data_IF_796975556902
#
_entry.id   IF_796975556902
#
_cell.length_a   1.000
_cell.length_b   1.000
_cell.length_c   1.000
_cell.angle_alpha   90.00
_cell.angle_beta   90.00
_cell.angle_gamma   90.00
#
_symmetry.space_group_name_H-M   'P 1'
#
loop_
_entity.id
_entity.type
_entity.pdbx_description
1 polymer ?
#
# COMPACT_ATOMS: atom_id res chain seq x y z
N UNK A 1 7.48 10.00 9.65
CA UNK A 1 6.34 8.69 9.45
C UNK A 1 5.17 9.07 8.95
N UNK A 2 4.26 9.40 10.05
CA UNK A 2 3.17 9.96 9.33
C UNK A 2 2.53 11.00 8.55
N UNK A 3 3.78 11.41 7.95
CA UNK A 3 2.83 12.51 6.79
C UNK A 3 3.54 11.82 5.70
N UNK A 4 3.76 11.09 5.42
CA UNK A 4 4.44 10.15 3.89
C UNK A 4 3.13 8.83 4.18
N UNK A 5 2.60 8.60 5.18
CA UNK A 5 1.92 7.95 5.72
C UNK A 5 0.64 8.15 5.07
N UNK A 6 0.10 9.86 5.72
CA UNK A 6 -1.06 10.37 4.77
C UNK A 6 -1.07 11.45 4.16
N UNK A 7 0.05 11.15 2.92
CA UNK A 7 0.32 12.05 1.85
C UNK A 7 -0.10 11.01 0.97
N UNK A 8 0.35 9.56 1.04
CA UNK A 8 0.00 8.80 -0.07
C UNK A 8 -1.42 8.69 -0.58
N UNK A 9 -2.00 8.33 0.55
CA UNK A 9 -3.62 8.11 -0.29
C UNK A 9 -4.30 9.71 -1.02
N UNK A 10 -3.51 10.97 -0.13
CA UNK A 10 -3.83 12.02 -0.43
C UNK A 10 -3.28 12.88 -2.03
N UNK A 11 -2.25 11.88 -2.76
CA UNK A 11 -1.92 12.07 -3.68
C UNK A 11 -2.61 11.22 -4.69
N UNK A 12 -3.33 9.92 -3.79
CA UNK A 12 -3.32 8.89 -5.00
C UNK A 12 -5.26 9.70 -5.13
N UNK A 13 -5.80 10.18 -4.03
CA UNK A 13 -7.17 10.83 -4.77
C UNK A 13 -6.83 12.01 -5.42
N UNK A 14 -6.26 13.20 -5.00
CA UNK A 14 -6.28 13.79 -6.47
C UNK A 14 -5.49 13.68 -7.93
N UNK A 15 -4.66 12.72 -7.71
CA UNK A 15 -3.79 12.24 -9.25
C UNK A 15 -5.32 10.98 -9.38
N UNK A 16 -5.63 10.72 -9.02
CA UNK A 16 -7.05 9.76 -9.62
C UNK A 16 -8.41 11.42 -9.91
N UNK A 17 -9.11 12.26 -8.99
CA UNK A 17 -9.77 13.43 -9.60
C UNK A 17 -8.50 13.51 -11.20
N UNK A 18 -7.87 14.02 -11.25
CA UNK A 18 -6.50 14.63 -12.35
C UNK A 18 -7.21 13.74 -13.28
N UNK A 19 -7.03 11.85 -13.48
CA UNK A 19 -7.90 11.28 -14.44
C UNK A 19 -8.98 11.37 -14.38
N UNK A 20 -10.19 11.62 -14.01
CA UNK A 20 -11.68 11.88 -14.11
C UNK A 20 -11.52 12.55 -14.72
N UNK A 21 -10.96 13.84 -14.29
CA UNK A 21 -11.33 15.52 -15.52
C UNK A 21 -10.21 15.64 -16.89
N UNK A 22 -9.14 14.60 -17.22
CA UNK A 22 -8.69 15.02 -17.82
C UNK A 22 -8.81 14.27 -19.41
N UNK A 23 -8.98 14.70 -20.38
CA UNK A 23 -8.86 14.11 -21.85
C UNK A 23 -6.92 13.91 -22.49
N UNK A 24 -6.86 14.33 -22.14
CA UNK A 24 -5.20 14.65 -22.44
C UNK A 24 -4.31 13.36 -22.22
N UNK A 25 -3.93 12.64 -22.91
CA UNK A 25 -3.11 11.39 -22.61
C UNK A 25 -1.72 11.82 -21.77
N UNK A 26 -0.83 12.96 -21.72
CA UNK A 26 0.07 13.44 -21.00
C UNK A 26 -0.72 13.60 -19.56
N UNK A 27 -1.44 14.06 -19.16
CA UNK A 27 -1.93 14.23 -18.03
C UNK A 27 -2.74 13.03 -17.46
N UNK A 28 -3.06 12.11 -18.10
CA UNK A 28 -3.32 10.91 -17.68
C UNK A 28 -2.33 9.66 -17.40
N UNK A 29 -1.22 9.91 -18.36
CA UNK A 29 0.21 9.18 -17.70
C UNK A 29 0.67 9.97 -16.88
N UNK A 30 0.88 11.36 -16.42
CA UNK A 30 1.56 11.94 -15.26
C UNK A 30 0.50 11.17 -13.82
N UNK A 31 -0.69 11.38 -13.95
CA UNK A 31 -1.49 10.88 -12.47
C UNK A 31 -1.57 9.58 -12.79
N UNK A 32 -1.55 8.59 -14.02
CA UNK A 32 -1.29 7.71 -13.49
C UNK A 32 0.27 7.21 -12.69
N UNK A 33 1.42 7.97 -13.09
CA UNK A 33 2.47 7.17 -12.39
C UNK A 33 2.63 8.33 -10.98
N UNK A 34 1.62 8.89 -10.76
CA UNK A 34 1.74 9.88 -9.21
C UNK A 34 0.81 8.73 -8.62
N UNK A 35 -0.27 8.05 -8.92
CA UNK A 35 -0.77 6.83 -8.30
C UNK A 35 0.05 5.66 -8.10
N UNK A 36 0.70 5.61 -8.92
CA UNK A 36 1.61 4.43 -9.01
C UNK A 36 2.97 4.45 -8.10
N UNK A 37 3.32 5.75 -7.55
CA UNK A 37 4.32 6.01 -6.63
C UNK A 37 3.94 6.06 -5.35
N UNK A 38 2.69 6.85 -5.45
CA UNK A 38 1.99 6.61 -3.63
C UNK A 38 1.51 5.61 -3.68
N UNK A 39 1.05 4.49 -4.66
CA UNK A 39 0.72 3.15 -4.19
C UNK A 39 2.33 2.33 -4.07
N UNK A 40 3.44 2.57 -4.37
CA UNK A 40 4.54 2.55 -4.27
C UNK A 40 5.04 2.38 -2.30
N UNK A 41 4.86 3.50 -2.23
CA UNK A 41 5.36 4.29 -0.84
C UNK A 41 4.48 3.59 0.00
N UNK A 42 3.11 3.53 -0.46
CA UNK A 42 2.37 2.98 0.55
C UNK A 42 2.40 1.40 0.67
N UNK A 43 2.90 0.75 0.05
CA UNK A 43 3.45 -0.85 0.19
C UNK A 43 4.47 -0.91 1.19
N UNK A 44 5.34 -0.32 1.09
CA UNK A 44 6.60 0.01 2.17
C UNK A 44 5.69 0.53 3.57
N UNK A 45 5.00 1.42 3.68
CA UNK A 45 4.70 2.05 5.11
C UNK A 45 3.83 1.12 5.72
N UNK A 46 2.85 0.60 5.19
CA UNK A 46 1.54 0.04 5.76
C UNK A 46 2.24 -1.18 6.57
N UNK A 47 2.53 -2.39 5.98
CA UNK A 47 3.58 -3.20 6.60
C UNK A 47 3.95 -2.78 7.90
N UNK A 48 5.65 -2.04 7.65
CA UNK A 48 6.20 -1.34 8.92
C UNK A 48 5.40 -1.00 10.02
N UNK A 49 4.44 -0.11 9.70
CA UNK A 49 3.21 0.38 10.37
C UNK A 49 2.84 -0.86 11.09
N UNK A 50 2.30 -1.41 10.78
CA UNK A 50 1.46 -2.65 11.24
C UNK A 50 2.37 -3.45 12.02
N UNK A 51 3.77 -3.55 11.65
CA UNK A 51 5.20 -4.63 12.48
C UNK A 51 5.29 -3.61 13.51
N UNK A 52 5.35 -2.31 13.86
CA UNK A 52 5.76 -1.84 15.23
C UNK A 52 4.83 -1.37 16.16
N UNK A 53 3.51 -1.45 15.45
CA UNK A 53 2.71 -1.36 16.76
C UNK A 53 1.67 -2.33 17.28
N UNK A 54 1.75 -3.36 16.39
CA UNK A 54 1.40 -5.23 17.07
C UNK A 54 2.20 -5.95 17.86
N UNK A 55 1.56 -6.36 18.84
CA UNK A 55 2.06 -7.08 19.62
C UNK A 55 2.91 -8.28 19.08
N UNK A 56 4.74 -8.65 19.57
CA UNK A 56 4.91 -10.12 18.10
C UNK A 56 4.06 -11.47 18.32
N UNK A 57 3.12 -11.33 19.25
CA UNK A 57 2.64 -12.83 19.17
C UNK A 57 1.93 -12.53 18.10
N UNK A 58 1.11 -11.30 17.67
CA UNK A 58 0.00 -11.58 16.82
C UNK A 58 0.09 -10.58 15.02
N UNK A 59 1.66 -10.18 14.96
CA UNK A 59 2.24 -9.16 13.95
C UNK A 59 2.29 -10.04 12.87
N UNK A 60 2.37 -11.28 12.70
CA UNK A 60 2.42 -11.94 11.81
C UNK A 60 0.96 -12.45 11.24
N UNK A 61 0.00 -12.66 12.08
CA UNK A 61 -1.48 -12.72 11.93
C UNK A 61 -1.93 -11.66 11.17
N UNK A 62 -1.76 -9.73 12.05
CA UNK A 62 -2.17 -9.42 11.48
C UNK A 62 -1.64 -8.78 9.63
N UNK A 63 -0.62 -8.60 9.47
CA UNK A 63 0.34 -8.86 8.22
C UNK A 63 -0.53 -9.81 7.16
N UNK A 64 -0.99 -11.12 7.76
CA UNK A 64 -1.60 -11.78 6.91
C UNK A 64 -2.73 -11.35 6.25
N UNK A 65 -3.81 -10.77 7.77
CA UNK A 65 -4.90 -10.58 7.54
C UNK A 65 -4.63 -9.22 6.57
N UNK A 66 -4.34 -7.75 6.56
CA UNK A 66 -3.62 -7.21 5.75
C UNK A 66 -4.00 -7.55 4.37
N UNK A 67 -2.63 -8.58 4.18
CA UNK A 67 -2.52 -9.02 2.35
C UNK A 67 -4.14 -9.61 2.29
N UNK A 68 -4.52 -10.32 2.97
CA UNK A 68 -6.11 -11.20 2.59
C UNK A 68 -6.79 -9.91 2.10
N UNK A 69 -7.06 -9.07 3.02
CA UNK A 69 -7.98 -7.89 2.43
C UNK A 69 -7.51 -6.80 1.39
N UNK A 70 -6.60 -6.86 1.02
CA UNK A 70 -5.52 -6.31 -0.01
C UNK A 70 -6.53 -7.43 -1.21
N UNK A 71 -6.40 -8.50 -1.26
CA UNK A 71 -6.55 -9.52 -2.23
C UNK A 71 -8.33 -9.39 -2.37
N UNK A 72 -9.12 -9.42 -1.16
CA UNK A 72 -10.62 -9.19 -1.13
C UNK A 72 -10.96 -7.58 -1.67
N UNK A 73 -10.15 -6.39 -1.61
CA UNK A 73 -10.04 -5.17 -2.22
C UNK A 73 -10.60 -5.54 -3.99
N UNK A 74 -8.74 -6.10 -4.02
CA UNK A 74 -9.03 -6.62 -5.93
C UNK A 74 -10.12 -6.75 -6.60
N UNK A 75 -11.26 -8.16 -5.63
CA UNK A 75 -12.01 -8.78 -6.38
C UNK A 75 -13.16 -8.03 -5.96
N UNK A 76 -13.02 -6.78 -5.27
CA UNK A 76 -14.73 -5.68 -5.00
C UNK A 76 -14.13 -4.85 -6.26
N UNK A 77 -13.14 -4.54 -6.54
CA UNK A 77 -12.74 -3.62 -7.60
C UNK A 77 -13.03 -4.06 -9.41
N UNK A 78 -12.32 -5.66 -8.81
CA UNK A 78 -12.96 -6.07 -10.52
C UNK A 78 -14.79 -6.61 -10.60
N UNK A 79 -15.60 -6.51 -9.71
CA UNK A 79 -16.57 -6.54 -10.07
C UNK A 79 -17.80 -5.12 -10.33
N UNK A 80 -16.90 -4.34 -9.29
CA UNK A 80 -17.37 -3.18 -9.63
C UNK A 80 -17.37 -2.54 -11.51
N UNK A 81 -15.79 -3.22 -11.42
CA UNK A 81 -15.40 -2.88 -13.31
C UNK A 81 -16.35 -3.15 -14.00
N UNK A 82 -16.61 -4.23 -13.67
CA UNK A 82 -17.68 -5.61 -14.33
C UNK A 82 -18.66 -4.86 -14.66
N UNK A 83 -19.19 -5.05 -13.67
CA UNK A 83 -20.95 -4.22 -13.13
C UNK A 83 -21.03 -2.55 -14.19
N UNK A 84 -19.93 -1.53 -14.07
CA UNK A 84 -19.62 -0.55 -14.73
C UNK A 84 -19.93 -0.48 -16.13
N UNK A 85 -19.10 -1.41 -16.36
CA UNK A 85 -18.57 -1.63 -17.65
C UNK A 85 -19.89 -2.40 -18.48
N UNK A 86 -20.70 -2.98 -18.14
CA UNK A 86 -21.47 -4.08 -18.62
C UNK A 86 -22.48 -2.97 -19.01
N UNK A 87 -23.38 -1.78 -17.92
CA UNK A 87 -23.94 -1.18 -17.63
C UNK A 87 -24.18 -0.14 -18.91
N UNK A 88 -23.22 -0.08 -19.27
CA UNK A 88 -23.06 1.35 -19.74
C UNK A 88 -22.12 0.90 -21.10
N UNK A 89 -23.04 1.49 -22.98
CA UNK A 89 -22.74 1.86 -23.94
C UNK A 89 -21.60 2.89 -24.07
N UNK A 90 -21.53 3.78 -22.76
CA UNK A 90 -20.52 4.91 -23.07
C UNK A 90 -18.65 4.45 -23.07
N UNK A 91 -17.98 5.06 -24.12
CA UNK A 91 -16.56 4.49 -24.21
C UNK A 91 -16.05 5.48 -23.04
N UNK A 92 -16.55 6.50 -22.75
CA UNK A 92 -15.67 6.96 -21.21
C UNK A 92 -15.88 6.80 -19.91
N UNK A 93 -17.09 5.70 -20.28
CA UNK A 93 -17.40 5.14 -18.87
C UNK A 93 -16.59 4.25 -17.67
N UNK A 94 -14.80 4.09 -18.02
CA UNK A 94 -13.81 3.26 -17.34
C UNK A 94 -13.41 4.55 -16.45
N UNK A 95 -13.03 6.39 -17.09
CA UNK A 95 -13.25 7.10 -16.15
C UNK A 95 -13.77 7.34 -15.09
N UNK A 96 -14.79 6.78 -14.84
CA UNK A 96 -15.92 6.79 -13.50
C UNK A 96 -15.37 5.80 -12.59
N UNK A 97 -14.68 4.44 -12.92
CA UNK A 97 -13.73 4.28 -11.69
C UNK A 97 -12.67 4.77 -11.37
N UNK A 98 -12.20 6.10 -11.58
CA UNK A 98 -11.28 6.71 -10.77
C UNK A 98 -12.14 7.89 -9.83
N UNK A 99 -13.16 7.68 -9.92
CA UNK A 99 -14.01 8.80 -8.75
C UNK A 99 -14.63 7.13 -7.56
N UNK A 100 -14.42 5.53 -7.65
CA UNK A 100 -15.06 5.17 -6.93
C UNK A 100 -13.16 4.54 -6.16
N UNK A 101 -12.14 5.19 -7.13
CA UNK A 101 -10.72 4.97 -6.27
C UNK A 101 -10.28 6.52 -5.69
N UNK A 102 -10.88 7.83 -5.77
CA UNK A 102 -10.79 8.80 -5.30
C UNK A 102 -11.68 8.64 -3.81
N UNK A 103 -12.94 8.50 -4.23
CA UNK A 103 -13.93 8.22 -2.62
C UNK A 103 -13.04 7.33 -1.64
N UNK A 104 -12.44 5.77 -2.25
CA UNK A 104 -11.07 4.87 -1.18
C UNK A 104 -10.36 5.35 -1.10
N UNK A 105 -10.10 6.23 -1.39
CA UNK A 105 -8.42 6.65 -1.05
C UNK A 105 -8.73 7.91 0.02
N UNK A 106 -9.94 8.86 -0.13
CA UNK A 106 -10.53 9.80 0.83
C UNK A 106 -10.73 9.18 1.95
N UNK A 107 -12.11 8.23 2.02
CA UNK A 107 -11.96 7.54 3.39
C UNK A 107 -10.83 6.61 3.90
N UNK A 108 -9.98 6.26 3.27
CA UNK A 108 -8.60 6.09 3.40
C UNK A 108 -7.61 6.99 3.84
N UNK A 109 -7.60 8.51 3.51
CA UNK A 109 -6.98 9.51 4.03
C UNK A 109 -7.64 10.21 5.63
N UNK A 110 -8.89 9.70 5.51
CA UNK A 110 -9.61 10.43 6.57
C UNK A 110 -9.59 9.47 8.07
N UNK A 111 -9.41 8.18 7.22
CA UNK A 111 -9.18 6.88 8.48
C UNK A 111 -7.57 7.30 9.15
N UNK A 112 -6.85 7.53 8.16
CA UNK A 112 -5.40 7.43 8.77
C UNK A 112 -4.97 8.83 9.42
N UNK A 113 -5.98 9.69 9.50
CA UNK A 113 -6.05 10.79 10.35
C UNK A 113 -5.95 10.41 11.75
N UNK A 114 -6.70 9.97 12.06
CA UNK A 114 -6.82 8.97 13.48
C UNK A 114 -5.84 8.15 14.45
N UNK A 115 -4.63 8.03 13.07
CA UNK A 115 -3.77 7.35 13.54
C UNK A 115 -2.24 7.89 14.40
N UNK A 116 -1.75 7.19 15.28
CA UNK A 116 -0.86 8.36 15.56
C UNK A 116 0.76 7.69 15.84
N UNK A 117 1.73 8.30 15.77
CA UNK A 117 3.10 7.82 16.06
C UNK A 117 3.45 6.48 16.15
N UNK A 118 4.28 6.00 15.56
CA UNK A 118 5.00 4.61 16.14
C UNK A 118 5.51 4.66 17.57
N UNK A 119 5.33 4.07 18.24
CA UNK A 119 5.27 4.46 19.53
C UNK A 119 7.02 3.78 19.40
N UNK A 120 7.57 2.89 18.65
CA UNK A 120 8.87 2.37 18.52
C UNK A 120 9.63 3.60 18.12
N UNK A 121 9.05 4.69 17.08
CA UNK A 121 9.91 5.96 16.68
C UNK A 121 9.99 6.78 17.85
N UNK A 122 8.76 7.18 18.22
CA UNK A 122 8.80 8.05 19.83
C UNK A 122 9.92 7.55 20.71
N UNK A 123 9.92 6.39 20.86
CA UNK A 123 10.82 6.08 21.93
C UNK A 123 12.09 6.47 21.54
N UNK A 124 12.85 5.72 20.16
CA UNK A 124 14.14 5.92 19.42
C UNK A 124 14.29 7.68 19.52
N UNK A 125 13.55 8.43 19.49
CA UNK A 125 13.35 10.04 19.10
C UNK A 125 13.82 10.92 21.10
N UNK A 126 13.69 9.85 22.16
CA UNK A 126 13.40 10.27 23.24
C UNK A 126 12.48 10.62 24.11
N UNK A 127 10.89 10.48 23.16
CA UNK A 127 9.78 11.09 23.25
C UNK A 127 8.92 9.88 24.10
N UNK A 128 9.42 9.34 25.02
CA UNK A 128 9.38 8.01 26.19
C UNK A 128 7.35 7.99 26.32
N UNK A 129 7.41 9.67 27.22
CA UNK A 129 5.90 9.65 27.42
C UNK A 129 4.78 9.81 26.36
N UNK A 130 5.13 10.05 25.64
CA UNK A 130 4.14 10.06 24.06
C UNK A 130 4.06 8.45 23.44
N UNK A 131 4.86 8.19 23.36
CA UNK A 131 5.18 6.63 23.39
C UNK A 131 4.48 5.35 24.28
N UNK A 132 4.45 5.99 25.99
CA UNK A 132 3.82 5.24 26.31
C UNK A 132 2.16 5.21 26.62
N UNK A 133 1.83 6.74 26.51
CA UNK A 133 0.08 7.20 25.78
C UNK A 133 -0.29 6.32 24.86
N UNK A 134 0.42 6.38 23.62
CA UNK A 134 -0.08 5.70 22.66
C UNK A 134 -0.15 4.59 22.63
N UNK A 135 0.80 3.96 23.55
CA UNK A 135 0.43 2.38 23.39
C UNK A 135 -0.66 1.88 24.20
N UNK A 136 -1.05 2.73 25.69
CA UNK A 136 -2.30 2.65 26.15
C UNK A 136 -3.62 2.74 25.55
N UNK A 137 -3.74 4.03 24.47
CA UNK A 137 -4.47 4.17 23.87
C UNK A 137 -4.90 3.20 22.47
N UNK A 138 -4.07 2.07 22.27
CA UNK A 138 -4.11 1.80 21.28
C UNK A 138 -4.67 -0.18 21.91
N UNK A 139 -3.75 -0.47 22.67
CA UNK A 139 -3.82 -1.48 23.63
C UNK A 139 -4.47 -2.09 24.44
N UNK A 140 -4.51 -0.94 25.45
CA UNK A 140 -5.69 -0.68 26.79
C UNK A 140 -4.68 -1.07 27.82
N UNK A 141 -3.27 -1.14 27.66
CA UNK A 141 -2.73 -1.95 28.87
C UNK A 141 -1.66 -0.73 29.29
N UNK A 142 -1.41 -0.65 30.41
CA UNK A 142 -0.08 0.33 30.77
C UNK A 142 1.22 -0.45 30.86
N UNK A 143 1.62 -0.10 29.21
CA UNK A 143 2.59 -0.37 28.96
C UNK A 143 4.02 0.29 29.86
N UNK A 144 5.31 0.02 30.85
CA UNK A 144 6.22 0.81 30.63
C UNK A 144 7.46 0.68 29.95
N UNK A 145 7.68 1.38 28.71
CA UNK A 145 8.21 1.50 28.06
C UNK A 145 9.44 1.89 28.09
N UNK A 146 10.01 2.81 29.43
CA UNK A 146 11.02 3.22 29.73
C UNK A 146 12.43 2.21 30.41
N UNK A 147 11.39 1.24 30.81
CA UNK A 147 12.13 -0.04 31.17
C UNK A 147 12.93 -0.64 30.08
N UNK A 148 11.54 -1.19 29.14
CA UNK A 148 12.50 -1.36 27.73
C UNK A 148 13.37 -0.45 26.84
N UNK A 149 13.12 0.27 26.80
CA UNK A 149 14.09 1.54 26.25
C UNK A 149 15.41 1.46 26.91
N UNK A 150 15.54 1.84 28.49
CA UNK A 150 16.93 1.63 29.29
C UNK A 150 17.38 0.23 29.27
N UNK A 151 16.61 -0.83 29.16
CA UNK A 151 17.39 -2.49 29.14
C UNK A 151 18.30 -2.39 27.36
N UNK A 152 17.28 -1.36 26.52
CA UNK A 152 18.18 -1.26 25.15
C UNK A 152 19.05 -0.12 25.52
N UNK A 153 19.14 0.70 25.63
CA UNK A 153 20.25 1.27 25.70
C UNK A 153 21.71 1.00 26.63
N UNK A 154 21.86 -0.12 27.00
CA UNK A 154 22.73 -1.16 27.17
C UNK A 154 23.17 -1.88 26.04
N UNK A 155 22.53 -2.28 25.05
CA UNK A 155 22.65 -2.98 23.75
C UNK A 155 22.89 -1.63 22.70
N UNK A 156 23.71 -0.87 22.69
CA UNK A 156 24.33 -0.36 21.59
C UNK A 156 23.66 -0.53 20.15
N UNK A 157 22.79 -0.23 19.66
CA UNK A 157 22.80 -0.18 18.28
C UNK A 157 23.35 0.88 17.38
N UNK A 158 24.38 0.86 17.16
CA UNK A 158 24.98 1.64 16.34
C UNK A 158 24.05 2.64 15.74
N UNK A 159 24.06 3.80 15.58
CA UNK A 159 23.00 4.49 14.97
C UNK A 159 23.87 4.36 13.26
N UNK A 160 22.98 3.98 12.67
CA UNK A 160 23.58 3.22 11.48
C UNK A 160 22.97 4.32 10.73
N UNK A 161 24.07 5.12 10.21
CA UNK A 161 24.07 6.03 9.15
C UNK A 161 23.35 5.20 7.76
N UNK A 162 22.61 6.69 7.32
CA UNK A 162 22.35 5.61 5.85
C UNK A 162 23.44 5.32 4.66
N UNK A 163 24.58 5.42 4.61
CA UNK A 163 25.76 4.45 4.20
C UNK A 163 25.79 3.46 4.57
N UNK A 164 25.37 2.94 6.02
CA UNK A 164 25.45 1.92 6.32
C UNK A 164 24.48 0.76 5.45
N UNK A 165 23.52 1.22 5.04
CA UNK A 165 22.66 0.37 4.20
C UNK A 165 23.33 0.05 2.96
N UNK A 166 24.31 0.69 2.41
CA UNK A 166 24.86 0.10 1.16
C UNK A 166 26.32 -0.33 1.52
N UNK A 167 26.72 -0.83 2.99
CA UNK A 167 27.62 -1.85 3.43
C UNK A 167 27.22 -3.45 2.67
N UNK A 168 28.78 -3.63 2.28
CA UNK A 168 28.69 -5.03 1.55
C UNK A 168 27.68 -6.52 2.42
N UNK A 169 27.57 -6.17 3.56
CA UNK A 169 26.94 -7.27 4.17
C UNK A 169 25.38 -7.33 3.81
N UNK A 170 24.93 -5.81 3.84
CA UNK A 170 23.68 -5.38 4.21
C UNK A 170 22.93 -5.16 2.60
N UNK A 171 24.14 -5.20 1.42
CA UNK A 171 23.66 -5.46 -0.19
C UNK A 171 23.63 -6.91 -0.42
N UNK A 172 23.90 -7.70 0.46
CA UNK A 172 23.30 -9.01 0.22
C UNK A 172 22.21 -9.11 0.57
N UNK A 173 21.81 -8.86 1.73
CA UNK A 173 20.51 -8.78 2.02
C UNK A 173 19.30 -8.11 1.62
N UNK A 174 19.46 -7.20 0.96
CA UNK A 174 18.59 -5.97 0.17
C UNK A 174 18.15 -6.86 -0.99
N UNK A 175 19.38 -7.27 -1.73
CA UNK A 175 19.27 -8.34 -2.93
C UNK A 175 18.32 -9.69 -3.02
N UNK A 176 18.85 -10.63 -1.93
CA UNK A 176 17.88 -11.95 -1.77
C UNK A 176 16.82 -11.55 -1.52
N UNK A 177 16.18 -10.20 -0.89
CA UNK A 177 15.02 -9.91 -0.45
C UNK A 177 13.95 -8.74 -1.76
N UNK A 178 14.93 -8.24 -2.36
CA UNK A 178 14.52 -7.56 -3.77
C UNK A 178 14.34 -8.35 -4.66
N UNK A 179 15.04 -9.10 -4.90
CA UNK A 179 14.65 -9.91 -6.48
C UNK A 179 13.63 -11.08 -6.19
N UNK A 180 13.12 -11.60 -5.00
CA UNK A 180 11.67 -12.22 -5.50
C UNK A 180 10.99 -11.75 -5.31
N UNK A 181 10.20 -10.17 -4.50
CA UNK A 181 9.57 -9.39 -4.43
C UNK A 181 9.70 -8.85 -6.13
N UNK A 182 11.00 -8.64 -6.67
CA UNK A 182 10.89 -8.14 -8.03
C UNK A 182 10.26 -9.42 -8.74
N UNK A 183 10.61 -10.52 -8.85
CA UNK A 183 9.95 -11.81 -9.92
C UNK A 183 8.68 -12.63 -9.17
N UNK A 184 7.92 -11.99 -7.98
CA UNK A 184 6.37 -11.80 -7.71
C UNK A 184 6.15 -10.62 -8.58
N UNK A 185 6.13 -9.58 -8.66
CA UNK A 185 5.69 -8.09 -9.22
C UNK A 185 5.91 -8.33 -10.74
N UNK A 186 6.77 -9.23 -11.58
CA UNK A 186 6.87 -9.37 -12.95
C UNK A 186 5.66 -10.44 -12.91
N UNK A 187 5.61 -11.28 -12.10
CA UNK A 187 4.67 -12.55 -12.29
C UNK A 187 3.09 -12.00 -12.36
N UNK A 188 2.88 -11.03 -11.42
CA UNK A 188 1.24 -10.49 -10.90
C UNK A 188 1.00 -9.74 -11.60
N UNK A 189 1.99 -8.69 -11.58
CA UNK A 189 1.51 -7.14 -12.51
C UNK A 189 1.86 -7.79 -13.87
N UNK A 190 2.85 -8.43 -13.83
CA UNK A 190 3.37 -8.48 -15.58
C UNK A 190 2.21 -9.28 -16.67
N UNK A 191 2.37 -10.76 -16.27
CA UNK A 191 1.34 -11.68 -16.81
C UNK A 191 -0.05 -11.53 -16.64
N UNK A 192 -0.33 -11.13 -15.14
CA UNK A 192 -1.58 -10.74 -14.98
C UNK A 192 -2.41 -9.70 -15.88
N UNK A 193 -1.52 -8.43 -15.96
CA UNK A 193 -2.10 -7.64 -16.87
C UNK A 193 -2.77 -8.30 -18.44
N UNK A 194 -1.38 -8.36 -18.65
CA UNK A 194 -1.38 -9.50 -20.21
C UNK A 194 -2.40 -10.11 -20.47
N UNK A 195 -2.76 -11.17 -19.51
CA UNK A 195 -3.73 -12.17 -19.42
C UNK A 195 -4.62 -12.28 -20.35
N UNK A 196 -5.76 -11.17 -20.75
CA UNK A 196 -6.74 -10.45 -21.73
C UNK A 196 -6.08 -10.90 -22.69
N UNK A 197 -4.82 -9.98 -23.23
CA UNK A 197 -3.94 -9.44 -24.75
C UNK A 197 -3.87 -11.10 -25.44
N UNK A 198 -3.30 -11.74 -24.09
CA UNK A 198 -2.65 -13.38 -24.35
C UNK A 198 -3.94 -14.39 -24.40
N UNK A 199 -4.90 -14.56 -24.38
CA UNK A 199 -5.95 -14.78 -24.05
C UNK A 199 -6.56 -14.55 -25.52
N UNK A 200 -7.17 -13.44 -25.97
CA UNK A 200 -7.72 -12.62 -27.37
C UNK A 200 -6.57 -13.56 -28.34
N UNK A 201 -4.78 -13.34 -28.06
CA UNK A 201 -4.20 -13.61 -28.95
C UNK A 201 -4.00 -15.13 -29.53
N UNK A 202 -4.35 -15.77 -28.67
CA UNK A 202 -4.23 -17.17 -28.51
C UNK A 202 -5.75 -17.77 -29.02
N UNK A 203 -6.96 -16.99 -29.22
CA UNK A 203 -7.49 -17.36 -30.12
C UNK A 203 -9.34 -17.87 -29.10
N UNK A 204 -8.70 -17.86 -27.43
CA UNK A 204 -9.66 -18.23 -26.68
C UNK A 204 -10.25 -17.74 -26.25
N UNK A 205 -10.42 -16.24 -26.56
CA UNK A 205 -12.09 -15.08 -26.46
C UNK A 205 -11.92 -15.13 -27.73
N UNK A 206 -13.48 -15.05 -28.54
CA UNK A 206 -13.78 -14.42 -29.31
C UNK A 206 -13.82 -13.11 -29.40
N UNK A 207 -12.73 -12.09 -30.63
CA UNK A 207 -12.41 -10.99 -30.99
C UNK A 207 -13.63 -9.92 -30.99
N UNK A 208 -15.23 -10.33 -31.32
CA UNK A 208 -16.36 -9.35 -31.12
C UNK A 208 -16.68 -9.35 -29.85
N UNK A 209 -16.98 -8.43 -29.03
CA UNK A 209 -17.50 -8.63 -27.44
C UNK A 209 -18.79 -9.26 -27.79
N UNK A 210 -19.39 -10.29 -28.45
CA UNK A 210 -20.46 -10.84 -28.48
C UNK A 210 -20.28 -11.86 -27.02
N UNK A 211 -20.94 -11.39 -25.76
CA UNK A 211 -21.03 -12.52 -25.12
C UNK A 211 -20.48 -13.98 -25.10
N UNK A 212 -20.44 -14.38 -24.03
CA UNK A 212 -20.76 -16.14 -23.90
C UNK A 212 -21.91 -16.13 -24.34
N UNK A 213 -22.04 -17.51 -25.38
CA UNK A 213 -23.04 -18.28 -25.39
C UNK A 213 -24.12 -18.94 -24.09
N UNK A 214 -25.04 -18.05 -24.14
CA UNK A 214 -25.99 -18.47 -22.48
C UNK A 214 -26.24 -20.21 -22.60
#
# INVERSE_FOLDING_TARGET
YLFFFRLCPLVIAGASLGVYFSHSLVVLTVCLLLIGFAIGGAYALDPSYVSEIMPKKWKRTMLGISKATSGLGNIGMILVAWYVLKESSDPEIWNHLFLFLTFFAVVTFLARLWFVESPEWLALHGKVEEAERNVKHFLGQDVYIGELASKKDKTTRPQSSRRDIFARGNIKRIVLSGIPWGCEGMGVYGIGIFTPVLLLTLGLIPESGKAFPR
#
